data_IF_266346943950
#
_entry.id   IF_266346943950
#
_cell.length_a   1.000
_cell.length_b   1.000
_cell.length_c   1.000
_cell.angle_alpha   90.00
_cell.angle_beta   90.00
_cell.angle_gamma   90.00
#
_symmetry.space_group_name_H-M   'P 1'
#
loop_
_entity.id
_entity.type
_entity.pdbx_description
1 polymer ?
#
# COMPACT_ATOMS: atom_id res chain seq x y z
N UNK A 1 -17.50 50.59 -15.82
CA UNK A 1 -18.60 50.65 -16.57
C UNK A 1 -19.91 49.59 -15.54
N UNK A 2 -19.97 50.60 -14.97
CA UNK A 2 -21.27 50.99 -14.82
C UNK A 2 -22.90 50.40 -14.47
N UNK A 3 -22.87 50.11 -13.71
CA UNK A 3 -24.70 49.99 -12.91
C UNK A 3 -25.58 48.47 -13.00
N UNK A 4 -26.38 48.50 -12.54
CA UNK A 4 -27.36 47.77 -12.36
C UNK A 4 -28.86 48.04 -12.67
N UNK A 5 -30.11 47.48 -12.62
CA UNK A 5 -31.25 47.55 -12.45
C UNK A 5 -32.04 46.37 -12.86
N UNK A 6 -32.64 45.33 -11.81
CA UNK A 6 -34.13 45.40 -11.72
C UNK A 6 -34.98 44.71 -12.29
N UNK A 7 -35.58 43.92 -12.51
CA UNK A 7 -37.18 43.45 -12.62
C UNK A 7 -37.10 41.99 -12.34
N UNK A 8 -38.02 41.05 -11.86
CA UNK A 8 -38.93 39.83 -11.61
C UNK A 8 -38.21 39.67 -10.11
N UNK A 9 -38.71 40.47 -8.83
CA UNK A 9 -39.91 40.77 -8.22
C UNK A 9 -41.29 39.63 -8.40
N UNK A 10 -41.54 39.54 -6.92
CA UNK A 10 -43.06 38.68 -6.71
C UNK A 10 -43.47 36.83 -6.18
N UNK A 11 -42.28 37.23 -5.18
CA UNK A 11 -43.15 35.50 -4.35
C UNK A 11 -43.97 36.28 -3.71
N UNK A 12 -45.26 36.25 -3.84
CA UNK A 12 -46.40 35.88 -3.36
C UNK A 12 -47.03 35.01 -3.61
N UNK A 13 -47.74 33.97 -2.99
CA UNK A 13 -48.77 33.68 -3.25
C UNK A 13 -49.01 32.36 -2.59
N UNK A 14 -48.97 31.94 -1.46
CA UNK A 14 -50.12 32.63 -0.28
C UNK A 14 -50.27 31.98 0.81
N UNK A 15 -49.90 32.54 2.03
CA UNK A 15 -50.20 32.12 3.61
C UNK A 15 -50.85 31.02 3.84
N UNK A 16 -52.26 30.91 2.80
CA UNK A 16 -53.10 30.03 2.42
C UNK A 16 -53.07 28.79 2.08
N UNK A 17 -52.04 28.64 0.68
CA UNK A 17 -51.16 27.40 0.66
C UNK A 17 -50.72 26.16 1.61
N UNK A 18 -50.22 27.07 2.28
CA UNK A 18 -49.03 26.64 3.57
C UNK A 18 -49.89 26.40 4.45
N UNK A 19 -51.21 27.38 4.84
CA UNK A 19 -51.95 26.85 5.87
C UNK A 19 -52.77 25.56 5.29
N UNK A 20 -53.45 25.65 4.04
CA UNK A 20 -54.14 24.12 3.64
C UNK A 20 -53.52 23.24 3.83
N UNK A 21 -52.19 23.06 3.72
CA UNK A 21 -51.21 21.90 3.70
C UNK A 21 -50.91 21.45 5.27
N UNK A 22 -50.76 22.15 6.00
CA UNK A 22 -50.67 22.22 7.41
C UNK A 22 -51.81 21.66 7.89
N UNK A 23 -53.09 22.35 7.56
CA UNK A 23 -54.14 21.98 8.13
C UNK A 23 -55.25 21.21 7.37
N UNK A 24 -54.71 20.34 6.35
CA UNK A 24 -55.32 19.11 5.83
C UNK A 24 -54.91 18.09 5.97
N UNK A 25 -53.52 18.09 7.08
CA UNK A 25 -53.40 17.02 8.01
C UNK A 25 -53.71 17.24 9.72
N UNK A 26 -54.64 18.62 10.01
CA UNK A 26 -55.12 18.92 10.94
C UNK A 26 -56.67 18.62 10.97
N UNK A 27 -57.12 18.77 9.75
CA UNK A 27 -58.37 18.86 9.11
C UNK A 27 -59.33 17.38 9.63
N UNK A 28 -58.74 15.69 9.79
CA UNK A 28 -59.29 14.90 10.00
C UNK A 28 -59.06 14.93 11.79
N UNK A 29 -58.05 15.51 12.50
CA UNK A 29 -58.52 15.68 13.98
C UNK A 29 -59.26 16.35 14.53
N UNK A 30 -59.10 17.76 13.62
CA UNK A 30 -60.87 18.77 13.85
C UNK A 30 -61.65 18.09 13.39
N UNK A 31 -62.25 17.06 12.47
CA UNK A 31 -63.42 16.90 12.64
C UNK A 31 -63.90 15.56 13.49
N UNK A 32 -62.46 14.98 13.81
CA UNK A 32 -62.76 13.97 15.12
C UNK A 32 -63.05 14.37 16.55
N UNK A 33 -62.23 15.74 16.76
CA UNK A 33 -62.88 16.20 17.31
C UNK A 33 -64.13 17.14 17.66
N UNK A 34 -64.43 17.59 17.01
CA UNK A 34 -65.95 18.22 16.22
C UNK A 34 -67.13 16.82 16.12
N UNK A 35 -66.60 15.59 16.02
CA UNK A 35 -67.34 14.37 16.55
C UNK A 35 -67.55 13.64 17.45
N UNK A 36 -66.35 14.23 18.37
CA UNK A 36 -66.40 13.47 19.87
C UNK A 36 -67.58 14.78 20.72
N UNK A 37 -67.35 15.90 20.19
CA UNK A 37 -68.24 16.94 20.68
C UNK A 37 -69.30 16.94 20.61
N UNK A 38 -69.90 16.48 19.30
CA UNK A 38 -71.21 16.15 19.07
C UNK A 38 -71.77 14.85 19.67
N UNK A 39 -70.99 14.01 20.00
CA UNK A 39 -71.13 12.62 20.48
C UNK A 39 -71.33 12.62 22.08
N UNK A 40 -70.25 13.93 22.62
CA UNK A 40 -71.21 14.02 24.35
C UNK A 40 -72.11 14.93 24.02
N UNK A 41 -72.60 16.06 23.74
CA UNK A 41 -73.85 16.72 23.17
C UNK A 41 -74.92 15.75 23.07
N UNK A 42 -74.82 14.55 22.65
CA UNK A 42 -76.09 14.02 22.01
C UNK A 42 -76.29 13.28 23.41
N UNK A 43 -74.86 12.74 23.93
CA UNK A 43 -75.04 11.88 25.60
C UNK A 43 -75.92 12.74 27.05
N UNK A 44 -75.41 14.42 26.91
CA UNK A 44 -75.45 14.99 28.21
C UNK A 44 -76.67 15.82 27.64
N UNK A 45 -77.22 15.69 26.79
CA UNK A 45 -79.04 16.17 26.78
C UNK A 45 -80.05 15.61 27.09
N UNK A 46 -80.39 15.40 28.51
CA UNK A 46 -81.37 13.91 29.26
C UNK A 46 -82.59 15.10 29.64
N UNK A 47 -83.82 15.50 28.42
CA UNK A 47 -84.78 16.20 28.41
C UNK A 47 -85.37 17.03 27.15
N UNK A 48 -86.23 16.77 26.11
CA UNK A 48 -86.99 17.49 25.62
C UNK A 48 -88.10 16.61 24.52
N UNK A 49 -89.08 17.17 24.32
CA UNK A 49 -90.43 16.38 23.70
C UNK A 49 -90.20 15.41 22.49
N UNK A 50 -90.79 14.58 22.42
CA UNK A 50 -91.06 12.93 22.12
C UNK A 50 -91.58 13.54 20.79
N UNK A 51 -91.32 14.12 19.32
CA UNK A 51 -91.74 14.59 18.09
C UNK A 51 -90.53 13.31 17.52
N UNK A 52 -92.05 12.94 16.49
CA UNK A 52 -91.20 11.77 15.60
C UNK A 52 -90.07 12.20 14.84
N UNK A 53 -90.17 13.46 14.36
CA UNK A 53 -88.80 13.69 13.39
C UNK A 53 -87.47 14.17 14.23
N UNK A 54 -87.79 14.50 15.79
CA UNK A 54 -86.63 14.42 16.78
C UNK A 54 -85.83 13.12 16.86
N UNK A 55 -86.59 12.05 17.05
CA UNK A 55 -86.10 10.87 17.28
C UNK A 55 -85.64 10.03 15.92
N UNK A 56 -86.33 10.13 14.78
CA UNK A 56 -85.29 9.94 13.56
C UNK A 56 -84.22 10.56 13.01
N UNK A 57 -84.51 11.91 13.35
CA UNK A 57 -83.27 12.69 12.91
C UNK A 57 -82.01 12.81 14.29
N UNK A 58 -82.47 12.80 15.36
CA UNK A 58 -81.41 12.33 16.43
C UNK A 58 -80.81 10.89 16.62
N UNK A 59 -81.67 10.02 17.18
CA UNK A 59 -81.18 8.70 16.88
C UNK A 59 -80.57 7.88 15.80
N UNK A 60 -81.23 8.41 14.48
CA UNK A 60 -80.40 7.79 13.09
C UNK A 60 -79.60 8.46 12.39
N UNK A 61 -80.15 10.06 11.49
CA UNK A 61 -79.60 10.22 10.58
C UNK A 61 -78.26 11.16 11.94
N UNK A 62 -78.44 11.38 12.71
CA UNK A 62 -76.79 11.68 13.30
C UNK A 62 -75.84 11.20 13.64
N UNK A 63 -76.11 9.68 13.95
CA UNK A 63 -75.16 8.65 14.58
C UNK A 63 -74.56 8.13 12.78
N UNK A 64 -75.67 8.11 12.15
CA UNK A 64 -75.18 7.02 10.69
C UNK A 64 -74.44 8.52 9.48
N UNK A 65 -74.90 9.38 9.88
CA UNK A 65 -73.64 10.75 9.24
C UNK A 65 -72.25 10.92 9.80
N UNK A 66 -72.02 10.35 11.34
CA UNK A 66 -71.20 10.82 12.18
C UNK A 66 -70.05 9.38 11.77
N UNK A 67 -70.58 8.10 11.29
CA UNK A 67 -70.25 6.74 11.06
C UNK A 67 -69.75 7.00 9.62
N UNK A 68 -70.53 7.62 8.73
CA UNK A 68 -70.04 8.00 6.91
C UNK A 68 -69.33 8.61 6.78
N UNK A 69 -68.94 9.94 7.85
CA UNK A 69 -67.99 10.93 7.75
C UNK A 69 -66.74 10.51 8.50
N UNK A 70 -66.69 9.61 9.20
CA UNK A 70 -65.61 8.49 9.71
C UNK A 70 -65.18 7.78 8.65
N UNK A 71 -66.11 7.11 8.54
CA UNK A 71 -65.44 6.15 7.41
C UNK A 71 -65.12 6.80 6.30
N UNK A 72 -65.52 8.13 5.66
CA UNK A 72 -64.77 8.88 4.63
C UNK A 72 -63.34 9.41 5.03
N UNK A 73 -63.34 9.43 6.12
CA UNK A 73 -62.02 9.74 6.84
C UNK A 73 -60.51 8.98 6.78
N UNK A 74 -61.48 7.70 6.90
CA UNK A 74 -60.21 6.35 7.45
C UNK A 74 -59.65 6.12 5.89
N UNK A 75 -61.05 6.14 4.74
CA UNK A 75 -60.42 5.22 3.50
C UNK A 75 -59.88 6.86 3.21
N UNK A 76 -59.57 7.97 3.11
CA UNK A 76 -58.63 8.61 2.71
C UNK A 76 -57.33 8.73 3.08
N UNK A 77 -57.28 8.33 4.29
CA UNK A 77 -56.06 8.45 4.89
C UNK A 77 -55.50 7.28 5.51
N UNK A 78 -56.00 6.40 6.10
CA UNK A 78 -55.55 5.47 6.11
C UNK A 78 -55.03 4.17 5.48
N UNK A 79 -56.06 3.77 4.18
CA UNK A 79 -55.76 2.81 3.24
C UNK A 79 -54.38 3.42 2.15
N UNK A 80 -54.16 4.51 2.52
CA UNK A 80 -53.00 4.83 1.19
C UNK A 80 -51.94 5.11 1.88
N UNK A 81 -51.82 5.24 3.44
CA UNK A 81 -50.62 4.99 4.09
C UNK A 81 -50.25 3.30 4.11
N UNK A 82 -51.65 2.49 4.54
CA UNK A 82 -51.25 1.28 4.70
C UNK A 82 -50.76 0.38 3.24
N UNK A 83 -51.37 1.00 2.20
CA UNK A 83 -50.89 0.39 0.79
C UNK A 83 -49.17 1.12 0.08
N UNK A 84 -49.30 2.06 0.84
CA UNK A 84 -47.77 2.77 0.23
C UNK A 84 -47.14 1.38 1.26
N UNK A 85 -47.14 1.50 2.61
CA UNK A 85 -45.76 0.84 3.35
C UNK A 85 -45.65 -0.77 2.68
N UNK A 86 -46.79 -1.25 2.74
CA UNK A 86 -46.64 -2.73 1.71
C UNK A 86 -46.04 -2.50 0.70
N UNK A 87 -46.40 -1.68 -0.35
CA UNK A 87 -45.56 -1.53 -1.74
C UNK A 87 -44.14 -1.89 -1.40
N UNK A 88 -43.89 -0.59 -0.14
CA UNK A 88 -42.58 -0.20 0.22
C UNK A 88 -41.62 -1.55 0.74
N UNK A 89 -42.56 -2.44 1.53
CA UNK A 89 -41.68 -3.56 2.31
C UNK A 89 -41.90 -4.60 0.39
N UNK A 90 -42.24 -4.24 -0.06
CA UNK A 90 -42.28 -5.51 -1.22
C UNK A 90 -41.26 -4.76 -2.44
N UNK A 91 -40.78 -3.54 -2.66
CA UNK A 91 -39.42 -2.51 -3.31
C UNK A 91 -38.68 -3.24 -2.61
N UNK A 92 -38.33 -2.80 -1.11
CA UNK A 92 -37.53 -3.05 -0.18
C UNK A 92 -36.94 -4.43 -0.44
N UNK A 93 -37.73 -5.24 -0.22
CA UNK A 93 -37.51 -7.22 -0.61
C UNK A 93 -37.38 -7.50 -2.08
N UNK A 94 -37.17 -6.35 -2.91
CA UNK A 94 -37.37 -6.69 -4.45
C UNK A 94 -35.80 -6.41 -4.42
N UNK A 95 -35.51 -5.20 -3.81
CA UNK A 95 -33.99 -4.50 -4.13
C UNK A 95 -33.24 -5.15 -3.25
N UNK A 96 -33.24 -5.54 -2.21
CA UNK A 96 -32.92 -7.23 -1.38
C UNK A 96 -32.26 -8.36 -2.47
N UNK A 97 -33.39 -8.76 -2.87
CA UNK A 97 -32.94 -10.09 -3.72
C UNK A 97 -32.03 -9.65 -5.43
N UNK A 98 -32.65 -8.38 -5.55
CA UNK A 98 -31.82 -8.10 -6.96
C UNK A 98 -30.03 -7.76 -6.47
N UNK A 99 -29.91 -7.12 -4.92
CA UNK A 99 -28.40 -6.78 -4.36
C UNK A 99 -27.89 -8.27 -4.50
N UNK A 100 -28.80 -9.30 -3.97
CA UNK A 100 -28.12 -10.45 -3.10
C UNK A 100 -27.20 -11.00 -4.99
N UNK A 101 -28.30 -11.36 -5.66
CA UNK A 101 -27.79 -11.51 -7.18
C UNK A 101 -26.67 -11.15 -7.36
N UNK A 102 -26.53 -9.53 -7.96
CA UNK A 102 -25.43 -8.85 -8.13
C UNK A 102 -24.29 -9.32 -7.17
N UNK A 103 -24.11 -9.23 -5.98
CA UNK A 103 -23.16 -9.64 -5.27
C UNK A 103 -22.99 -11.21 -5.34
N UNK A 104 -23.89 -11.90 -5.86
CA UNK A 104 -23.49 -13.57 -5.83
C UNK A 104 -22.65 -13.48 -6.92
N UNK A 105 -23.03 -12.79 -8.27
CA UNK A 105 -22.53 -13.22 -9.98
C UNK A 105 -21.50 -11.94 -9.38
N UNK A 106 -20.76 -11.11 -8.80
CA UNK A 106 -19.68 -10.66 -8.54
C UNK A 106 -18.78 -11.42 -8.11
N UNK A 107 -19.39 -12.29 -6.47
CA UNK A 107 -18.30 -13.27 -5.60
C UNK A 107 -17.81 -14.00 -6.55
N UNK A 108 -18.81 -14.82 -7.78
CA UNK A 108 -18.57 -15.92 -8.27
C UNK A 108 -17.45 -15.33 -9.37
N UNK A 109 -17.34 -14.37 -9.62
CA UNK A 109 -16.40 -14.00 -10.76
C UNK A 109 -15.34 -13.74 -10.60
N UNK A 110 -14.78 -13.09 -9.22
CA UNK A 110 -14.31 -12.84 -8.41
C UNK A 110 -13.94 -13.99 -8.03
N UNK A 111 -14.24 -15.17 -7.69
CA UNK A 111 -13.97 -16.56 -7.37
C UNK A 111 -13.03 -17.32 -8.26
N UNK A 112 -13.70 -17.60 -9.40
CA UNK A 112 -13.42 -17.87 -10.70
C UNK A 112 -12.06 -17.37 -11.14
N UNK A 113 -12.05 -15.74 -11.58
CA UNK A 113 -10.45 -15.03 -11.23
C UNK A 113 -9.14 -15.73 -10.39
N UNK A 114 -9.55 -15.63 -9.07
CA UNK A 114 -8.88 -16.38 -8.19
C UNK A 114 -7.94 -17.72 -8.42
N UNK A 115 -9.39 -18.43 -8.51
CA UNK A 115 -9.17 -19.63 -9.19
C UNK A 115 -8.54 -20.15 -9.99
N UNK A 116 -8.45 -19.09 -11.08
CA UNK A 116 -7.50 -19.26 -12.52
C UNK A 116 -6.20 -18.78 -11.90
N UNK A 117 -5.83 -17.48 -11.64
CA UNK A 117 -4.95 -16.80 -10.66
C UNK A 117 -4.12 -18.67 -9.94
N UNK A 118 -5.00 -19.01 -9.21
CA UNK A 118 -4.35 -20.13 -8.78
C UNK A 118 -3.43 -21.24 -9.36
N UNK A 119 -4.62 -21.67 -9.97
CA UNK A 119 -3.98 -22.76 -11.09
C UNK A 119 -3.14 -22.19 -12.18
N UNK A 120 -2.57 -21.14 -12.44
CA UNK A 120 -1.21 -20.68 -12.76
C UNK A 120 -0.70 -20.34 -12.33
N UNK A 121 -0.34 -20.39 -10.64
CA UNK A 121 0.98 -20.40 -9.84
C UNK A 121 1.74 -21.52 -9.80
N UNK A 122 0.69 -22.57 -9.79
CA UNK A 122 1.61 -23.92 -9.27
C UNK A 122 2.64 -24.03 -10.45
N UNK A 123 2.32 -23.78 -11.69
CA UNK A 123 2.75 -23.52 -13.32
C UNK A 123 3.86 -22.99 -13.22
N UNK A 124 4.16 -21.68 -12.81
CA UNK A 124 4.90 -20.56 -12.69
C UNK A 124 5.71 -21.05 -11.48
N UNK A 125 5.28 -21.81 -10.22
CA UNK A 125 6.44 -22.40 -9.12
C UNK A 125 7.30 -23.29 -10.05
N UNK A 126 6.98 -24.32 -10.58
CA UNK A 126 7.65 -25.17 -11.37
C UNK A 126 8.91 -24.52 -12.35
N UNK A 127 7.96 -23.57 -13.11
CA UNK A 127 8.78 -23.19 -14.13
C UNK A 127 10.07 -22.10 -13.07
N UNK A 128 10.21 -21.53 -12.40
CA UNK A 128 10.51 -20.96 -11.41
C UNK A 128 11.81 -21.87 -10.54
N UNK A 129 11.28 -22.89 -10.30
CA UNK A 129 12.28 -24.11 -9.90
C UNK A 129 13.28 -24.96 -10.99
N UNK A 130 13.05 -24.87 -12.00
CA UNK A 130 13.49 -25.00 -12.98
C UNK A 130 14.65 -24.11 -13.52
N UNK A 131 13.99 -23.29 -13.75
CA UNK A 131 14.97 -22.10 -13.27
C UNK A 131 15.89 -21.58 -13.06
N UNK A 132 15.61 -21.82 -11.45
CA UNK A 132 16.66 -21.70 -10.59
C UNK A 132 17.78 -22.59 -10.15
N UNK A 133 17.19 -24.34 -10.35
CA UNK A 133 18.29 -25.20 -10.58
C UNK A 133 19.44 -24.80 -12.00
N UNK A 134 18.86 -24.75 -13.14
CA UNK A 134 19.84 -24.73 -14.14
C UNK A 134 20.93 -23.44 -13.69
N UNK A 135 19.84 -22.42 -13.24
CA UNK A 135 20.81 -21.00 -13.05
C UNK A 135 21.84 -21.61 -12.17
N UNK A 136 21.40 -22.72 -11.17
CA UNK A 136 22.63 -22.92 -9.94
C UNK A 136 23.33 -23.70 -10.62
N UNK A 137 23.03 -24.32 -10.95
CA UNK A 137 24.45 -25.43 -11.93
C UNK A 137 25.14 -24.65 -13.01
N UNK A 138 24.94 -23.55 -13.51
CA UNK A 138 25.30 -22.63 -14.52
C UNK A 138 26.60 -21.78 -13.66
N UNK A 139 25.96 -21.43 -12.77
CA UNK A 139 26.82 -20.43 -11.54
C UNK A 139 28.18 -21.36 -10.89
N UNK A 140 27.54 -22.88 -10.20
CA UNK A 140 28.26 -23.64 -10.08
C UNK A 140 29.60 -23.85 -10.91
N UNK A 141 29.04 -24.13 -12.13
CA UNK A 141 30.46 -23.97 -12.87
C UNK A 141 31.21 -23.10 -13.55
N UNK A 142 30.69 -21.96 -13.21
CA UNK A 142 31.50 -20.70 -13.69
C UNK A 142 32.26 -20.29 -12.34
N UNK A 143 31.76 -20.52 -11.49
CA UNK A 143 32.53 -20.23 -9.58
C UNK A 143 33.62 -21.38 -9.73
N UNK A 144 33.32 -22.57 -9.92
CA UNK A 144 34.72 -23.79 -10.58
C UNK A 144 35.37 -23.12 -11.30
N UNK A 145 35.56 -22.74 -12.28
CA UNK A 145 36.16 -22.04 -13.63
C UNK A 145 37.23 -21.49 -13.22
N UNK A 146 36.31 -20.26 -12.77
CA UNK A 146 37.07 -18.80 -11.93
C UNK A 146 37.95 -19.51 -10.65
N UNK A 147 37.48 -20.19 -9.86
CA UNK A 147 38.38 -21.01 -9.11
C UNK A 147 39.76 -21.79 -9.67
N UNK A 148 39.19 -22.02 -10.79
CA UNK A 148 40.67 -23.05 -10.86
C UNK A 148 41.58 -22.14 -11.98
N UNK A 149 40.75 -21.44 -12.65
CA UNK A 149 42.20 -19.85 -13.14
C UNK A 149 42.64 -19.33 -12.09
N UNK A 150 41.86 -18.85 -10.97
CA UNK A 150 42.69 -17.92 -10.23
C UNK A 150 43.86 -19.45 -9.05
N UNK A 151 43.22 -20.14 -9.18
CA UNK A 151 44.68 -21.35 -8.52
C UNK A 151 46.07 -20.91 -9.82
N UNK A 152 45.40 -21.73 -11.08
CA UNK A 152 46.85 -21.85 -11.85
C UNK A 152 47.52 -20.28 -11.83
N UNK A 153 46.83 -19.01 -11.58
CA UNK A 153 47.21 -18.01 -11.66
C UNK A 153 48.19 -17.69 -10.55
N UNK A 154 47.49 -17.98 -9.49
CA UNK A 154 48.18 -17.77 -7.90
C UNK A 154 49.68 -18.71 -8.22
N UNK A 155 49.65 -19.58 -9.04
CA UNK A 155 50.98 -20.96 -8.76
C UNK A 155 51.74 -20.28 -9.49
N UNK A 156 51.07 -19.66 -10.87
CA UNK A 156 52.18 -18.88 -11.76
C UNK A 156 52.76 -17.34 -10.88
N UNK A 157 51.91 -16.77 -10.34
CA UNK A 157 52.45 -15.81 -9.06
C UNK A 157 53.14 -16.27 -7.98
N UNK A 158 53.34 -17.20 -7.41
CA UNK A 158 54.10 -17.84 -6.54
C UNK A 158 55.16 -18.20 -7.62
N UNK A 159 55.37 -19.08 -8.36
CA UNK A 159 56.60 -19.20 -9.14
C UNK A 159 57.40 -17.65 -9.42
N UNK A 160 56.53 -17.19 -9.98
CA UNK A 160 57.57 -15.97 -10.14
C UNK A 160 58.30 -14.84 -8.96
N UNK A 161 57.52 -15.28 -8.16
CA UNK A 161 57.80 -14.02 -6.86
C UNK A 161 58.80 -15.29 -6.42
N UNK A 162 58.95 -16.28 -6.03
CA UNK A 162 60.43 -17.16 -6.02
C UNK A 162 61.08 -16.93 -6.63
N UNK A 163 61.22 -16.86 -7.83
CA UNK A 163 62.43 -16.82 -9.01
C UNK A 163 62.93 -15.43 -8.51
N UNK A 164 62.26 -14.44 -8.71
CA UNK A 164 62.59 -13.22 -7.83
C UNK A 164 63.15 -13.07 -6.78
N UNK A 165 62.96 -13.75 -5.68
CA UNK A 165 62.89 -13.59 -4.06
C UNK A 165 64.39 -14.48 -4.29
N UNK A 166 64.75 -16.02 -4.99
CA UNK A 166 65.69 -16.31 -5.29
C UNK A 166 66.97 -15.48 -5.92
N UNK A 167 66.68 -15.01 -6.68
CA UNK A 167 67.78 -14.14 -7.96
C UNK A 167 68.40 -12.96 -6.68
N UNK A 168 67.18 -12.08 -5.68
CA UNK A 168 67.66 -11.49 -4.63
C UNK A 168 68.68 -11.64 -3.79
N UNK A 169 67.91 -12.95 -3.25
CA UNK A 169 69.14 -13.64 -2.28
C UNK A 169 70.12 -13.83 -3.17
N UNK A 170 70.66 -14.68 -3.74
CA UNK A 170 71.66 -14.69 -4.72
C UNK A 170 72.67 -13.46 -4.77
N UNK A 171 71.85 -12.13 -5.19
CA UNK A 171 72.44 -11.10 -5.43
C UNK A 171 73.24 -10.43 -3.76
N UNK A 172 72.18 -10.89 -3.08
CA UNK A 172 72.39 -10.33 -1.36
C UNK A 172 73.94 -10.74 -0.69
N UNK A 173 73.82 -12.62 -1.02
CA UNK A 173 74.96 -13.06 -0.83
C UNK A 173 76.13 -12.80 -1.63
N UNK A 174 75.95 -12.43 -2.85
CA UNK A 174 76.96 -11.94 -3.61
C UNK A 174 77.94 -10.39 -2.53
N UNK A 175 76.81 -9.91 -2.83
CA UNK A 175 77.22 -8.30 -2.01
C UNK A 175 77.92 -8.42 -0.27
N UNK A 176 77.47 -9.32 0.48
CA UNK A 176 78.11 -9.67 1.72
C UNK A 176 79.09 -10.50 1.38
N UNK A 177 79.26 -11.28 0.69
CA UNK A 177 80.98 -11.83 0.48
C UNK A 177 81.73 -11.02 -0.10
N UNK A 178 81.47 -9.92 -0.90
CA UNK A 178 82.41 -8.85 -1.50
C UNK A 178 83.02 -7.94 -0.27
N UNK A 179 81.90 -7.85 0.54
CA UNK A 179 81.90 -7.29 1.70
C UNK A 179 82.49 -7.17 2.50
N UNK A 180 82.61 -8.37 3.05
CA UNK A 180 83.30 -8.84 3.89
C UNK A 180 85.09 -9.42 3.41
N UNK A 181 85.14 -9.85 2.25
CA UNK A 181 86.23 -9.62 1.78
C UNK A 181 87.21 -8.66 1.94
N UNK A 182 86.23 -7.51 0.95
CA UNK A 182 86.72 -5.79 1.15
C UNK A 182 87.68 -5.67 2.94
N UNK A 183 86.57 -6.18 4.06
CA UNK A 183 86.69 -6.07 5.04
C UNK A 183 88.22 -6.73 5.76
N UNK A 184 88.14 -7.72 5.16
CA UNK A 184 89.42 -8.79 5.51
C UNK A 184 90.54 -8.34 4.55
N UNK A 185 90.20 -7.93 3.63
CA UNK A 185 91.68 -7.24 2.53
C UNK A 185 92.68 -5.96 3.37
N UNK A 186 91.52 -4.74 3.79
CA UNK A 186 91.48 -3.67 4.65
C UNK A 186 92.59 -4.25 6.13
N UNK A 187 91.94 -5.06 6.58
CA UNK A 187 92.01 -5.83 7.62
C UNK A 187 94.03 -6.09 7.70
N UNK A 188 93.96 -6.82 6.19
CA UNK A 188 95.32 -7.68 5.90
C UNK A 188 96.26 -6.09 5.50
N UNK A 189 95.98 -5.45 4.75
CA UNK A 189 96.73 -4.54 4.26
C UNK A 189 97.22 -3.11 5.22
N UNK A 190 96.43 -3.17 6.64
CA UNK A 190 96.58 -2.43 7.64
C UNK A 190 97.29 -2.98 8.61
N UNK A 191 97.57 -4.45 8.76
CA UNK A 191 98.54 -5.16 10.10
C UNK A 191 99.82 -4.98 8.87
N UNK A 192 99.78 -5.63 7.19
CA UNK A 192 100.90 -5.61 6.55
C UNK A 192 101.66 -4.25 6.24
N UNK A 193 101.04 -2.53 6.18
CA UNK A 193 101.67 -1.78 6.01
C UNK A 193 102.50 -1.12 7.21
N UNK A 194 101.85 -1.83 8.81
CA UNK A 194 102.89 -1.57 9.80
C UNK A 194 104.48 -1.98 10.11
N UNK A 195 105.02 -3.19 9.45
CA UNK A 195 105.97 -3.70 9.42
C UNK A 195 107.08 -3.65 8.23
N UNK A 196 106.50 -3.75 6.55
CA UNK A 196 107.41 -3.81 5.51
C UNK A 196 107.61 -3.30 4.38
N UNK A 197 107.43 -1.56 4.73
CA UNK A 197 106.82 -0.83 3.56
C UNK A 197 107.39 0.63 3.77
N UNK A 198 108.74 0.58 5.02
CA UNK A 198 109.04 1.65 5.51
C UNK A 198 110.84 1.41 5.02
N UNK A 199 111.23 0.25 4.58
CA UNK A 199 112.45 0.25 3.84
C UNK A 199 112.87 -0.09 2.69
N UNK A 200 111.61 -0.63 1.79
CA UNK A 200 112.17 -1.00 0.13
C UNK A 200 111.95 -0.22 -0.77
N UNK A 201 111.66 1.28 -0.42
CA UNK A 201 112.12 2.79 -0.95
C UNK A 201 113.05 3.55 -1.40
N UNK A 202 113.89 2.99 -0.59
CA UNK A 202 115.46 3.64 -1.04
C UNK A 202 116.38 2.99 -1.78
N UNK A 203 116.41 1.70 -2.59
CA UNK A 203 117.32 0.98 -2.83
C UNK A 203 117.12 0.54 -4.25
N UNK A 204 115.77 1.22 -5.04
CA UNK A 204 115.65 1.05 -6.27
C UNK A 204 116.18 2.07 -7.19
N UNK A 205 116.30 3.33 -6.58
CA UNK A 205 116.65 4.64 -7.00
C UNK A 205 118.09 4.55 -7.54
N UNK A 206 118.97 3.92 -6.62
CA UNK A 206 120.24 3.60 -6.80
C UNK A 206 120.87 2.49 -8.03
N UNK A 207 119.83 1.31 -8.44
CA UNK A 207 119.82 0.63 -9.45
C UNK A 207 120.03 0.89 -11.03
N UNK A 208 119.28 2.61 -11.27
CA UNK A 208 118.95 2.36 -12.26
C UNK A 208 119.72 4.12 -13.06
N UNK A 209 120.67 4.26 -12.22
CA UNK A 209 121.94 4.96 -12.38
C UNK A 209 123.05 3.81 -13.29
N UNK A 210 123.54 2.92 -12.27
CA UNK A 210 124.80 2.38 -12.43
C UNK A 210 124.53 1.40 -13.81
N UNK A 211 123.42 1.23 -13.95
CA UNK A 211 123.26 0.41 -15.73
C UNK A 211 123.22 1.19 -16.93
N UNK A 212 123.55 2.53 -16.59
CA UNK A 212 123.84 4.02 -17.48
C UNK A 212 125.03 4.61 -17.79
N UNK A 213 125.88 3.76 -17.44
CA UNK A 213 127.24 4.22 -17.87
C UNK A 213 128.39 3.46 -17.98
#
# INVERSE_FOLDING_TARGET
MSQPTASQASRPSGGMAQWIAKYHDMLPVFCVALMAVGFLMYWSNSGHPESWQYVLGRKILVPYANLFILLYLVFSNVLPGLVQSLSKRHDDIKEGIRTFEERNDVLSQQYRETREKLENVDGEIEELLQRAEKLAEEEKTKTIEQAEKQAVRIEKDCANILDQETRKLQQNIKRDMIEEAFDKAQAILKTSFGNDDQNRHQTEYLQQLENRS
#
